data_IF_004844965920
#
_entry.id   IF_004844965920
#
_cell.length_a   1.000
_cell.length_b   1.000
_cell.length_c   1.000
_cell.angle_alpha   90.00
_cell.angle_beta   90.00
_cell.angle_gamma   90.00
#
_symmetry.space_group_name_H-M   'P 1'
#
loop_
_entity.id
_entity.type
_entity.pdbx_description
1 polymer ?
#
# COMPACT_ATOMS: atom_id res chain seq x y z
N UNK A 1 8.86 37.68 -14.75
CA UNK A 1 8.94 36.24 -14.26
C UNK A 1 7.64 36.06 -13.87
N UNK A 2 6.93 35.26 -14.17
CA UNK A 2 5.80 34.46 -13.32
C UNK A 2 5.99 33.95 -12.82
N UNK A 3 6.08 33.62 -11.39
CA UNK A 3 5.91 32.59 -10.93
C UNK A 3 4.17 31.67 -10.97
N UNK A 4 5.16 30.99 -10.97
CA UNK A 4 3.33 29.28 -10.98
C UNK A 4 3.11 29.23 -9.75
N UNK A 5 2.18 29.75 -8.82
CA UNK A 5 1.74 29.56 -7.80
C UNK A 5 0.38 28.24 -8.26
N UNK A 6 1.61 27.25 -8.46
CA UNK A 6 1.23 25.57 -7.95
C UNK A 6 0.83 25.55 -6.62
N UNK A 7 -0.22 25.22 -5.88
CA UNK A 7 -0.26 24.92 -4.54
C UNK A 7 0.87 23.83 -4.22
N UNK A 8 1.60 24.21 -3.41
CA UNK A 8 2.52 22.80 -3.36
C UNK A 8 1.76 21.98 -2.38
N UNK A 9 2.11 21.00 -2.92
CA UNK A 9 1.42 19.89 -2.41
C UNK A 9 2.14 18.95 -1.71
N UNK A 10 1.60 19.54 0.20
CA UNK A 10 2.13 19.17 1.03
C UNK A 10 2.22 17.44 1.15
N UNK A 11 3.03 16.80 0.82
CA UNK A 11 3.90 15.13 0.79
C UNK A 11 2.86 15.07 2.12
N UNK A 12 1.76 14.36 1.61
CA UNK A 12 1.44 13.57 3.40
C UNK A 12 2.46 13.06 4.21
N UNK A 13 2.12 12.87 5.73
CA UNK A 13 3.40 12.70 6.56
C UNK A 13 3.16 10.71 6.20
N UNK A 14 4.48 10.57 5.91
CA UNK A 14 4.84 8.82 5.71
C UNK A 14 4.14 8.66 7.20
N UNK A 15 3.15 7.52 6.69
CA UNK A 15 2.68 6.79 8.25
C UNK A 15 3.71 5.68 8.02
N UNK A 16 4.44 5.66 9.60
CA UNK A 16 5.12 4.07 10.01
C UNK A 16 4.53 3.29 10.16
N UNK A 17 4.84 1.99 10.14
CA UNK A 17 4.58 0.17 9.93
C UNK A 17 5.44 -0.06 10.38
N UNK A 18 4.96 -1.10 11.51
CA UNK A 18 5.73 -1.60 12.08
C UNK A 18 6.16 -3.31 11.61
N UNK A 19 7.63 -3.90 11.79
CA UNK A 19 7.95 -5.04 11.23
C UNK A 19 6.61 -6.18 11.87
N UNK A 20 6.10 -6.10 13.48
CA UNK A 20 5.06 -6.65 13.83
C UNK A 20 3.58 -6.74 13.25
N UNK A 21 3.33 -4.83 12.91
CA UNK A 21 2.07 -5.04 12.12
C UNK A 21 1.99 -5.84 10.27
N UNK A 22 3.20 -5.93 9.33
CA UNK A 22 3.40 -5.88 8.27
C UNK A 22 3.30 -7.59 8.65
N UNK A 23 3.87 -8.20 9.32
CA UNK A 23 3.85 -10.11 9.68
C UNK A 23 2.48 -10.06 9.92
N UNK A 24 1.78 -9.35 10.64
CA UNK A 24 0.18 -9.74 10.85
C UNK A 24 -0.64 -9.63 9.51
N UNK A 25 -0.29 -8.92 8.74
CA UNK A 25 -0.91 -8.32 7.91
C UNK A 25 -0.32 -9.60 6.66
N UNK A 26 0.97 -10.06 6.58
CA UNK A 26 0.66 -10.99 5.90
C UNK A 26 0.88 -12.44 6.44
N UNK A 27 0.31 -12.36 7.16
CA UNK A 27 -0.17 -13.98 7.98
C UNK A 27 -1.53 -14.24 7.56
N UNK A 28 -2.54 -13.08 7.17
CA UNK A 28 -3.42 -13.22 6.31
C UNK A 28 -3.73 -13.78 5.50
N UNK A 29 -2.85 -13.15 4.32
CA UNK A 29 -2.83 -13.25 3.17
C UNK A 29 -1.88 -15.25 2.82
N UNK A 30 -0.95 -15.33 3.59
CA UNK A 30 0.15 -16.16 3.62
C UNK A 30 0.49 -16.70 4.88
N UNK A 31 -0.63 -17.72 5.73
CA UNK A 31 -0.29 -17.32 7.05
C UNK A 31 0.72 -18.33 8.17
N UNK A 32 1.74 -19.34 6.39
CA UNK A 32 2.55 -19.76 6.76
C UNK A 32 4.26 -18.95 6.67
N UNK A 33 4.09 -17.58 5.85
CA UNK A 33 5.18 -16.29 5.16
C UNK A 33 5.80 -15.83 6.23
N UNK A 34 7.20 -15.80 6.64
CA UNK A 34 7.72 -15.30 7.17
C UNK A 34 8.12 -13.84 6.58
N UNK A 35 8.01 -13.00 7.14
CA UNK A 35 8.89 -11.52 6.93
C UNK A 35 10.31 -11.68 6.75
N UNK A 36 11.15 -11.51 5.84
CA UNK A 36 12.28 -11.12 5.33
C UNK A 36 12.99 -9.66 5.51
N UNK A 37 12.07 -8.61 5.18
CA UNK A 37 12.46 -7.29 4.93
C UNK A 37 11.53 -6.36 4.20
N UNK A 38 11.47 -5.09 4.76
CA UNK A 38 11.02 -4.02 4.48
C UNK A 38 11.61 -2.64 3.73
N UNK A 39 11.18 -2.71 2.53
CA UNK A 39 11.95 -1.53 1.48
C UNK A 39 10.89 -0.52 1.59
N UNK A 40 10.70 0.35 1.73
CA UNK A 40 10.22 1.58 1.43
C UNK A 40 11.07 2.12 -0.06
N UNK A 41 9.86 2.52 -0.85
CA UNK A 41 10.22 2.44 -2.30
C UNK A 41 9.79 3.91 -2.33
N UNK A 42 10.47 5.02 -3.27
CA UNK A 42 9.99 5.98 -3.40
C UNK A 42 9.19 6.22 -4.40
N UNK A 43 8.58 7.21 -4.10
CA UNK A 43 6.98 7.08 -4.84
C UNK A 43 5.58 7.41 -3.84
N UNK A 44 4.16 7.50 -4.34
CA UNK A 44 3.18 7.43 -3.51
C UNK A 44 2.93 8.78 -3.14
N UNK A 45 2.71 10.12 -3.52
CA UNK A 45 2.84 11.34 -3.29
C UNK A 45 2.10 11.54 -2.12
N UNK A 46 0.81 10.24 -1.81
CA UNK A 46 -0.19 10.58 -0.67
C UNK A 46 -0.18 9.78 0.32
N UNK A 47 0.92 8.34 -0.26
CA UNK A 47 0.52 6.81 0.68
C UNK A 47 1.74 6.57 0.63
N UNK A 48 2.32 5.31 2.37
CA UNK A 48 3.21 4.97 2.14
C UNK A 48 3.16 3.82 1.19
N UNK A 49 4.35 3.51 0.65
CA UNK A 49 4.22 2.55 -0.18
C UNK A 49 5.64 1.63 0.30
N UNK A 50 5.37 0.73 0.63
CA UNK A 50 6.33 -0.62 1.06
C UNK A 50 6.57 -1.80 -0.42
N UNK A 51 7.65 -2.24 -0.59
CA UNK A 51 8.12 -3.49 -0.70
C UNK A 51 8.36 -4.50 0.51
N UNK A 52 7.60 -5.39 0.32
CA UNK A 52 7.46 -6.56 1.57
C UNK A 52 8.45 -7.45 0.49
N UNK A 53 9.59 -8.39 1.46
CA UNK A 53 10.33 -9.39 1.20
C UNK A 53 9.79 -10.51 1.88
N UNK A 54 9.16 -11.68 1.69
CA UNK A 54 9.01 -12.77 2.65
C UNK A 54 9.75 -14.41 1.96
N UNK A 55 10.35 -15.03 2.66
CA UNK A 55 10.79 -16.47 2.62
C UNK A 55 10.08 -17.39 1.77
N UNK A 56 8.98 -17.28 2.41
CA UNK A 56 8.01 -18.80 1.34
C UNK A 56 7.35 -17.81 0.75
N UNK A 57 7.34 -17.21 0.18
CA UNK A 57 6.43 -16.38 -0.56
C UNK A 57 6.25 -15.22 -1.52
N UNK A 58 6.05 -14.73 -3.00
CA UNK A 58 6.04 -14.01 -3.34
C UNK A 58 6.04 -12.49 -3.21
N UNK A 59 7.45 -11.59 -3.08
CA UNK A 59 7.02 -10.75 -2.59
C UNK A 59 5.92 -9.36 -3.05
N UNK A 60 5.98 -8.78 -2.47
CA UNK A 60 4.14 -7.84 -2.54
C UNK A 60 4.58 -6.24 -2.00
N UNK A 61 4.03 -5.22 -2.70
CA UNK A 61 3.82 -3.69 -1.88
C UNK A 61 2.90 -3.95 -1.25
N UNK A 62 3.29 -3.06 -0.02
CA UNK A 62 2.31 -2.80 1.06
C UNK A 62 2.09 -1.54 0.91
N UNK A 63 0.68 -0.93 0.25
CA UNK A 63 0.19 0.52 0.43
C UNK A 63 -0.45 1.14 1.46
N UNK A 64 0.17 1.98 2.29
CA UNK A 64 -0.67 2.48 3.76
C UNK A 64 -1.19 4.03 3.37
N UNK A 65 -2.70 4.40 3.27
CA UNK A 65 -3.05 5.49 3.17
C UNK A 65 -3.20 6.04 4.90
N UNK A 66 -3.00 7.68 4.82
CA UNK A 66 -3.86 8.30 5.93
C UNK A 66 -5.33 8.21 6.05
N UNK A 67 -6.08 8.09 7.29
CA UNK A 67 -7.51 8.50 7.15
C UNK A 67 -8.57 9.25 6.08
N UNK A 68 -7.82 10.22 6.48
CA UNK A 68 -8.23 11.44 5.22
C UNK A 68 -8.26 11.17 3.94
N UNK A 69 -7.55 9.89 3.36
CA UNK A 69 -7.91 9.33 1.97
C UNK A 69 -7.99 7.87 2.20
N UNK A 70 -8.54 7.32 2.66
CA UNK A 70 -9.27 6.16 2.62
C UNK A 70 -10.19 5.66 1.63
N UNK A 71 -10.75 6.93 0.91
CA UNK A 71 -11.27 7.19 -0.51
C UNK A 71 -10.28 6.60 -1.85
N UNK A 72 -8.84 7.22 -1.42
CA UNK A 72 -7.91 6.67 -2.32
C UNK A 72 -7.47 4.83 -1.95
N UNK A 73 -7.81 4.02 -1.15
CA UNK A 73 -8.15 2.48 -1.17
C UNK A 73 -9.21 2.29 -1.72
N UNK A 74 -10.03 2.56 -1.55
CA UNK A 74 -11.50 2.13 -2.31
C UNK A 74 -11.32 2.39 -3.71
N UNK A 75 -11.05 3.60 -4.20
CA UNK A 75 -10.53 4.10 -5.68
C UNK A 75 -9.76 2.72 -6.29
N UNK A 76 -8.92 2.58 -5.96
CA UNK A 76 -7.73 1.53 -6.59
C UNK A 76 -8.25 0.58 -6.51
N UNK A 77 -8.84 -0.52 -5.40
CA UNK A 77 -9.78 -1.49 -5.12
C UNK A 77 -10.60 -1.83 -6.62
N UNK A 78 -11.32 -0.60 -6.70
CA UNK A 78 -12.63 -0.43 -7.65
C UNK A 78 -11.97 -0.41 -8.83
N UNK A 79 -11.10 0.51 -9.56
CA UNK A 79 -10.48 0.57 -10.73
C UNK A 79 -9.60 -1.29 -10.88
N UNK A 80 -8.88 -1.32 -10.61
CA UNK A 80 -7.89 -2.33 -10.78
C UNK A 80 -9.08 -3.83 -10.75
N UNK A 81 -10.49 -3.43 -10.15
CA UNK A 81 -11.25 -4.58 -10.12
C UNK A 81 -12.05 -4.42 -11.67
N UNK A 82 -12.32 -3.39 -11.91
CA UNK A 82 -12.90 -2.97 -13.41
C UNK A 82 -11.61 -3.63 -14.74
N UNK A 83 -10.56 -3.21 -14.64
CA UNK A 83 -9.41 -3.77 -15.23
C UNK A 83 -9.30 -5.22 -15.34
N UNK A 84 -9.49 -6.29 -14.51
CA UNK A 84 -9.35 -6.96 -14.33
C UNK A 84 -9.24 -8.25 -15.39
N UNK A 85 -10.52 -8.40 -16.42
CA UNK A 85 -10.56 -8.70 -18.00
C UNK A 85 -9.52 -8.40 -19.14
N UNK A 86 -9.33 -7.01 -19.29
CA UNK A 86 -8.54 -6.52 -20.49
C UNK A 86 -7.49 -7.01 -20.55
N UNK A 87 -6.72 -8.21 -20.23
CA UNK A 87 -5.89 -9.30 -20.75
C UNK A 87 -4.50 -8.88 -20.56
N UNK A 88 -4.14 -7.41 -20.20
CA UNK A 88 -3.06 -6.89 -19.81
C UNK A 88 -2.59 -6.88 -18.35
N UNK A 89 -1.46 -7.02 -18.23
CA UNK A 89 -1.18 -7.36 -16.69
C UNK A 89 -1.06 -6.52 -15.63
N UNK A 90 -1.74 -6.32 -14.74
CA UNK A 90 -2.42 -4.88 -13.73
C UNK A 90 -1.90 -5.64 -12.49
N UNK A 91 -2.05 -4.79 -11.09
CA UNK A 91 -1.71 -5.23 -9.96
C UNK A 91 -2.47 -6.06 -9.26
N UNK A 92 -2.14 -7.02 -8.73
CA UNK A 92 -3.81 -8.08 -7.95
C UNK A 92 -3.34 -7.48 -6.56
N UNK A 93 -4.86 -7.13 -6.94
CA UNK A 93 -5.15 -6.61 -5.00
C UNK A 93 -5.20 -8.22 -4.32
N UNK A 94 -4.33 -8.50 -3.22
CA UNK A 94 -3.83 -9.75 -2.33
C UNK A 94 -4.86 -9.16 -1.05
N UNK A 95 -5.04 -8.15 -0.34
CA UNK A 95 -5.82 -7.54 0.59
C UNK A 95 -6.09 -5.91 0.47
N UNK A 96 -7.19 -5.57 1.02
CA UNK A 96 -7.47 -4.41 1.16
C UNK A 96 -8.03 -4.53 2.19
N UNK A 97 -7.88 -3.66 3.69
CA UNK A 97 -8.24 -3.52 5.01
C UNK A 97 -8.44 -1.97 5.41
N UNK A 98 -9.85 -1.49 5.36
CA UNK A 98 -9.66 -0.08 6.10
C UNK A 98 -10.63 -0.46 7.50
N UNK A 99 -10.42 -1.81 8.38
CA UNK A 99 -11.65 -2.23 9.26
C UNK A 99 -10.27 -1.25 10.71
N UNK A 100 -9.19 -1.13 10.36
CA UNK A 100 -8.02 -0.55 11.11
C UNK A 100 -7.62 -1.62 12.07
N UNK A 101 -7.96 -3.20 12.07
CA UNK A 101 -7.46 -4.07 12.78
C UNK A 101 -6.44 -4.54 13.69
N UNK A 102 -5.72 -3.69 12.96
CA UNK A 102 -3.94 -4.03 12.78
C UNK A 102 -3.39 -2.71 13.92
N UNK A 103 -3.69 -2.17 14.70
CA UNK A 103 -3.49 -1.20 15.75
C UNK A 103 -3.12 -1.87 17.28
N UNK A 104 -1.96 -1.97 17.07
CA UNK A 104 -1.29 -2.12 18.55
C UNK A 104 -0.50 -1.19 19.16
#
# INVERSE_FOLDING_TARGET
>A
MTTSDAPSLKLKPRLPVSADQVQAIIRRIYPQASLLGITELHGGEISTVLEIALADARPCILKVYPESLQWKMAKEVYVLGLLRDLGTSIPKILLADDTRSVSS
#
